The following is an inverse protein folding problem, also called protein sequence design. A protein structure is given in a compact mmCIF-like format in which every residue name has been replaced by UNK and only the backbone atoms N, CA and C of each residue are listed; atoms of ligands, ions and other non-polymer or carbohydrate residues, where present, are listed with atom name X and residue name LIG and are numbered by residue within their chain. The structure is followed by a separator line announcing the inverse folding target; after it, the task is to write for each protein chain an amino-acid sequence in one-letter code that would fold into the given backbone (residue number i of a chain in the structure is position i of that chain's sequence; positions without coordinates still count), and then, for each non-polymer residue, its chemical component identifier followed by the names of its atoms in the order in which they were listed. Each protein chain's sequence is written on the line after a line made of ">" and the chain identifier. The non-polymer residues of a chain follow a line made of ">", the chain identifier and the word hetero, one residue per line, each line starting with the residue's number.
data_IF_888428221517
#
_entry.id   IF_888428221517
#
_cell.length_a   1.000
_cell.length_b   1.000
_cell.length_c   1.000
_cell.angle_alpha   90.00
_cell.angle_beta   90.00
_cell.angle_gamma   90.00
#
_symmetry.space_group_name_H-M   'P 1'
#
loop_
_entity.id
_entity.type
_entity.pdbx_description
1 polymer ?
#
# COMPACT_ATOMS: atom_id res chain seq x y z
N UNK A 1 -2.33 12.11 -26.99
CA UNK A 1 -1.01 12.44 -25.72
C UNK A 1 -1.22 10.76 -25.59
N UNK A 2 -0.27 10.02 -25.42
CA UNK A 2 -0.15 8.69 -24.07
C UNK A 2 -0.24 9.20 -22.99
N UNK A 3 -1.65 8.02 -22.54
CA UNK A 3 -1.92 8.58 -20.66
C UNK A 3 -0.21 7.27 -20.27
N UNK A 4 0.26 8.49 -19.25
CA UNK A 4 1.37 8.13 -18.66
C UNK A 4 0.82 6.60 -17.52
N UNK A 5 1.87 5.72 -17.04
CA UNK A 5 0.87 4.46 -16.45
C UNK A 5 1.32 4.82 -15.13
N UNK A 6 0.91 5.65 -14.27
CA UNK A 6 0.69 5.42 -12.74
C UNK A 6 -0.66 4.60 -12.02
N UNK A 7 0.43 3.84 -11.79
CA UNK A 7 -0.13 2.25 -11.04
C UNK A 7 -0.04 2.05 -9.35
N UNK A 8 -0.87 2.76 -8.10
CA UNK A 8 -1.03 2.14 -6.99
C UNK A 8 -1.67 1.06 -6.63
N UNK A 9 -0.88 0.40 -5.64
CA UNK A 9 -1.11 -1.00 -4.94
C UNK A 9 -0.80 -0.99 -3.57
N UNK A 10 -2.22 -0.84 -2.71
CA UNK A 10 -2.57 -0.26 -1.32
C UNK A 10 -2.53 -1.90 -0.80
N UNK A 11 -1.90 -1.95 0.24
CA UNK A 11 -2.42 -3.35 1.30
C UNK A 11 -1.73 -3.60 2.26
N UNK A 12 -2.19 -4.13 3.36
CA UNK A 12 -1.01 -4.12 4.58
C UNK A 12 0.41 -5.47 4.12
N UNK A 13 1.11 -5.88 4.85
CA UNK A 13 2.19 -6.65 4.72
C UNK A 13 1.67 -8.03 5.12
N UNK A 14 2.32 -8.58 3.97
CA UNK A 14 2.26 -10.16 3.36
C UNK A 14 0.69 -10.32 2.29
N UNK A 15 0.35 -9.48 2.03
CA UNK A 15 -0.60 -9.38 1.16
C UNK A 15 -0.56 -9.70 -0.39
N UNK A 16 0.95 -9.48 -0.72
CA UNK A 16 1.50 -9.90 -1.90
C UNK A 16 1.70 -8.51 -2.47
N UNK A 17 1.88 -7.28 -2.20
CA UNK A 17 1.95 -6.58 -2.98
C UNK A 17 3.20 -6.10 -3.81
N UNK A 18 4.28 -6.76 -3.13
CA UNK A 18 5.61 -5.88 -3.56
C UNK A 18 5.48 -7.03 -4.82
N UNK A 19 5.18 -8.09 -4.68
CA UNK A 19 5.32 -9.51 -5.98
C UNK A 19 4.24 -9.12 -7.13
N UNK A 20 3.35 -8.54 -7.07
CA UNK A 20 1.88 -8.16 -8.09
C UNK A 20 2.78 -6.36 -8.63
N UNK A 21 3.48 -6.00 -7.77
CA UNK A 21 3.99 -4.43 -8.24
C UNK A 21 4.93 -5.06 -9.18
N UNK A 22 5.71 -6.00 -8.79
CA UNK A 22 6.88 -6.16 -9.92
C UNK A 22 6.52 -7.45 -10.55
N UNK A 23 5.26 -8.20 -11.24
CA UNK A 23 4.96 -8.75 -12.31
C UNK A 23 4.33 -7.72 -13.25
N UNK A 24 3.39 -6.45 -11.91
CA UNK A 24 2.88 -5.29 -13.39
C UNK A 24 4.31 -4.33 -13.39
N UNK A 25 5.07 -4.27 -13.07
CA UNK A 25 6.10 -3.42 -14.22
C UNK A 25 7.13 -4.27 -15.44
N UNK A 26 7.02 -5.28 -14.84
CA UNK A 26 7.65 -6.20 -15.90
C UNK A 26 6.84 -6.43 -16.98
N UNK A 27 5.56 -6.42 -16.64
CA UNK A 27 4.28 -6.46 -18.10
C UNK A 27 4.34 -5.50 -18.67
N UNK A 28 4.04 -4.17 -18.19
CA UNK A 28 3.77 -2.91 -18.40
C UNK A 28 5.20 -2.05 -18.56
N UNK A 29 6.70 -2.37 -18.69
CA UNK A 29 7.86 -2.02 -19.06
C UNK A 29 8.22 -0.86 -18.44
N UNK A 30 7.64 -0.97 -17.22
CA UNK A 30 7.92 0.43 -15.84
C UNK A 30 9.16 0.13 -15.06
N UNK A 31 10.03 0.86 -15.05
CA UNK A 31 10.67 0.64 -14.64
C UNK A 31 11.12 1.57 -13.69
N UNK A 32 9.86 2.28 -13.08
CA UNK A 32 9.87 2.92 -11.58
C UNK A 32 8.95 2.48 -10.85
N UNK A 33 9.75 1.70 -9.80
CA UNK A 33 9.14 0.94 -8.36
C UNK A 33 9.02 2.10 -6.94
N UNK A 34 8.19 2.19 -6.24
CA UNK A 34 8.17 2.89 -5.16
C UNK A 34 7.75 2.01 -3.82
N UNK A 35 8.19 2.06 -2.80
CA UNK A 35 7.69 1.29 -1.89
C UNK A 35 7.96 2.49 -1.22
N UNK A 36 6.69 2.62 -0.01
CA UNK A 36 6.46 3.91 0.84
C UNK A 36 7.34 3.28 2.26
N UNK A 37 7.57 2.04 1.94
CA UNK A 37 8.11 1.48 3.61
C UNK A 37 10.05 2.00 3.75
N UNK A 38 10.13 2.00 2.54
CA UNK A 38 11.58 2.94 2.29
C UNK A 38 11.36 4.24 2.42
N UNK A 39 9.98 5.22 1.88
CA UNK A 39 9.51 6.50 2.07
C UNK A 39 9.36 6.88 3.76
N UNK A 40 9.06 6.09 4.32
CA UNK A 40 9.40 6.29 5.46
C UNK A 40 10.42 6.22 6.18
N UNK A 41 11.27 5.48 6.23
CA UNK A 41 13.01 5.56 6.44
C UNK A 41 13.42 6.71 5.97
N UNK A 42 13.18 7.13 5.13
CA UNK A 42 13.72 8.60 4.20
C UNK A 42 13.01 9.58 5.01
N UNK A 43 11.42 9.64 4.98
CA UNK A 43 11.24 11.33 5.79
C UNK A 43 11.62 11.06 7.14
N UNK A 44 11.51 10.41 7.81
CA UNK A 44 11.86 10.10 9.42
C UNK A 44 12.91 11.05 9.83
N UNK A 45 14.15 10.90 9.14
CA UNK A 45 14.94 11.49 9.75
C UNK A 45 15.19 13.44 9.35
N UNK A 46 14.15 13.73 8.76
CA UNK A 46 14.26 14.92 8.04
C UNK A 46 12.87 15.73 9.20
N UNK A 47 11.90 15.45 9.49
CA UNK A 47 11.07 15.66 10.29
C UNK A 47 11.61 16.60 11.29
N UNK A 48 11.70 17.48 11.97
CA UNK A 48 11.48 18.89 12.71
C UNK A 48 10.44 18.79 13.69
N UNK A 49 9.58 18.06 13.45
CA UNK A 49 8.41 17.98 13.86
C UNK A 49 8.48 17.18 15.11
N UNK A 50 8.56 17.58 16.62
CA UNK A 50 8.55 16.66 16.95
C UNK A 50 7.91 14.95 17.45
N UNK A 51 6.50 15.74 17.53
CA UNK A 51 4.96 14.62 17.30
C UNK A 51 5.17 13.88 16.09
N UNK A 52 5.93 14.14 15.08
CA UNK A 52 5.81 13.75 13.49
C UNK A 52 6.85 12.72 13.78
N UNK A 53 7.70 13.08 14.14
CA UNK A 53 8.89 12.23 14.78
C UNK A 53 8.86 11.11 15.68
N UNK A 54 7.85 11.36 16.66
CA UNK A 54 7.63 10.17 17.79
C UNK A 54 6.61 9.50 16.53
N UNK A 55 5.65 9.62 16.30
CA UNK A 55 4.89 8.67 15.29
C UNK A 55 5.68 7.98 14.41
N UNK A 56 6.71 8.52 13.61
CA UNK A 56 7.47 7.92 12.34
C UNK A 56 8.12 7.04 12.96
N UNK A 57 8.89 7.23 14.46
CA UNK A 57 10.08 5.79 15.03
C UNK A 57 9.21 4.75 15.00
N UNK A 58 8.10 4.83 15.68
CA UNK A 58 7.25 3.58 15.74
C UNK A 58 6.75 2.55 14.35
N UNK A 59 6.54 0.81 14.34
CA UNK A 59 6.06 0.44 13.36
C UNK A 59 4.08 1.01 13.59
N UNK A 60 4.16 0.92 12.58
CA UNK A 60 2.52 1.12 12.31
C UNK A 60 1.73 0.53 13.12
N UNK A 61 1.70 -1.01 13.23
CA UNK A 61 1.20 -1.80 14.29
C UNK A 61 1.29 -1.36 15.70
N UNK A 62 2.37 -0.50 16.11
CA UNK A 62 2.72 0.09 17.61
C UNK A 62 1.89 1.90 17.57
N UNK A 63 1.93 2.21 16.37
CA UNK A 63 1.15 3.45 16.77
C UNK A 63 -0.07 4.08 16.86
N UNK A 64 -1.08 3.07 17.92
CA UNK A 64 -2.29 2.72 18.50
C UNK A 64 -2.00 3.10 20.32
N UNK A 65 -0.42 2.83 20.23
CA UNK A 65 -0.29 2.63 21.93
C UNK A 65 -0.10 4.32 22.05
N UNK A 66 0.32 5.60 20.99
CA UNK A 66 0.31 6.94 21.40
C UNK A 66 -1.34 7.19 21.87
N UNK A 67 -2.43 6.30 21.62
CA UNK A 67 -3.68 7.18 21.27
C UNK A 67 -4.50 6.28 22.86
N UNK A 68 -3.92 5.59 23.74
CA UNK A 68 -4.32 4.50 24.89
C UNK A 68 -4.35 3.10 24.30
N UNK A 69 -4.97 2.72 24.99
CA UNK A 69 -5.38 1.41 25.25
C UNK A 69 -5.66 0.86 23.75
N UNK A 70 -5.70 -0.39 23.48
CA UNK A 70 -5.99 -0.78 22.49
C UNK A 70 -7.35 -1.56 22.06
N UNK A 71 -7.95 -0.34 21.24
CA UNK A 71 -9.29 -0.68 20.29
C UNK A 71 -9.20 -0.41 18.98
N UNK A 72 -10.06 -0.65 18.61
CA UNK A 72 -10.04 -0.55 16.81
C UNK A 72 -10.13 1.21 16.28
N UNK A 73 -10.69 1.78 17.36
CA UNK A 73 -10.43 3.48 16.89
C UNK A 73 -9.36 4.10 17.11
N UNK A 74 -8.67 3.48 18.46
CA UNK A 74 -6.99 3.98 18.72
C UNK A 74 -5.76 3.04 17.55
N UNK A 75 -6.50 2.04 17.09
CA UNK A 75 -5.71 1.36 16.01
C UNK A 75 -5.73 2.02 14.64
N UNK A 76 -6.75 2.44 14.66
CA UNK A 76 -7.23 3.33 12.89
C UNK A 76 -6.52 4.65 13.19
N UNK A 77 -6.86 5.48 14.28
CA UNK A 77 -6.26 6.60 14.80
C UNK A 77 -4.51 6.80 14.73
N UNK A 78 -4.21 5.81 14.95
CA UNK A 78 -2.41 5.82 15.16
C UNK A 78 -2.07 5.46 13.39
N UNK A 79 -2.47 4.40 12.94
CA UNK A 79 -2.65 4.65 11.80
C UNK A 79 -2.99 5.77 10.72
N UNK A 80 -3.78 6.23 10.99
CA UNK A 80 -3.87 7.73 10.20
C UNK A 80 -3.15 8.42 10.69
N UNK A 81 -2.90 9.11 11.29
CA UNK A 81 -1.79 9.60 11.95
C UNK A 81 -0.25 9.76 11.25
N UNK A 82 0.05 8.38 11.19
CA UNK A 82 1.33 7.74 10.56
C UNK A 82 1.25 8.18 8.72
N UNK A 83 0.15 7.70 8.03
CA UNK A 83 -0.61 7.74 7.36
C UNK A 83 -0.24 9.34 6.79
N UNK A 84 -0.54 10.19 7.27
CA UNK A 84 -0.85 11.86 6.44
C UNK A 84 0.73 12.02 6.23
N UNK A 85 1.46 11.89 7.28
CA UNK A 85 2.88 12.03 6.98
C UNK A 85 3.65 11.23 5.15
N UNK A 86 3.15 10.19 5.10
CA UNK A 86 3.51 9.55 4.11
C UNK A 86 2.77 9.48 2.99
N UNK A 87 1.40 9.69 3.14
CA UNK A 87 0.75 9.99 2.08
C UNK A 87 0.87 11.04 1.44
N UNK A 88 1.22 12.29 1.84
CA UNK A 88 1.68 13.83 1.42
C UNK A 88 2.65 13.84 0.69
N UNK A 89 3.53 12.30 0.93
CA UNK A 89 4.58 12.60 -0.02
C UNK A 89 4.49 11.47 -1.11
N UNK A 90 3.49 10.63 -1.20
CA UNK A 90 2.67 10.16 -2.39
C UNK A 90 2.57 10.89 -3.21
N UNK A 91 1.40 11.77 -2.64
CA UNK A 91 0.26 12.23 -3.77
C UNK A 91 1.44 13.53 -4.37
N UNK A 92 2.47 14.22 -3.33
CA UNK A 92 3.14 15.16 -4.28
C UNK A 92 4.53 14.17 -5.38
N UNK A 93 4.23 12.92 -5.37
CA UNK A 93 5.05 12.10 -6.06
C UNK A 93 4.44 11.66 -7.56
N UNK A 94 3.01 11.47 -6.98
CA UNK A 94 1.73 11.17 -8.38
C UNK A 94 1.86 12.52 -9.25
N UNK A 95 1.66 13.73 -8.43
CA UNK A 95 1.43 14.91 -9.00
C UNK A 95 2.84 15.19 -9.88
N UNK A 96 3.74 15.00 -9.70
CA UNK A 96 5.13 14.83 -10.75
C UNK A 96 4.93 14.14 -11.55
N UNK A 97 4.86 12.75 -11.09
CA UNK A 97 4.83 11.94 -12.29
C UNK A 97 3.65 12.26 -13.79
N UNK A 98 2.68 12.36 -13.35
CA UNK A 98 1.84 13.24 -13.89
C UNK A 98 1.95 14.19 -14.66
N UNK A 99 2.58 15.28 -14.06
CA UNK A 99 3.06 16.52 -14.63
C UNK A 99 4.29 16.34 -15.62
N UNK A 100 4.98 15.18 -15.61
CA UNK A 100 6.06 14.85 -16.11
C UNK A 100 6.19 13.56 -17.25
N UNK A 101 4.60 12.42 -17.54
CA UNK A 101 4.50 11.98 -18.11
C UNK A 101 5.20 10.56 -17.89
N UNK A 102 5.52 10.63 -16.85
CA UNK A 102 6.54 9.47 -16.31
C UNK A 102 5.84 8.05 -15.66
N UNK A 103 5.91 7.07 -16.01
CA UNK A 103 5.56 5.39 -15.98
C UNK A 103 6.01 5.12 -14.14
N UNK A 104 5.04 5.14 -13.29
CA UNK A 104 5.47 4.65 -11.85
C UNK A 104 4.45 3.85 -11.55
N UNK A 105 4.87 3.23 -10.72
CA UNK A 105 4.40 2.48 -9.97
C UNK A 105 4.69 2.28 -8.20
N UNK A 106 3.68 2.81 -7.69
CA UNK A 106 4.13 2.88 -6.51
C UNK A 106 3.50 1.87 -5.03
N UNK A 107 3.77 1.36 -4.58
CA UNK A 107 3.27 0.53 -3.44
C UNK A 107 3.04 1.06 -2.29
N UNK A 108 2.37 0.69 -1.46
CA UNK A 108 1.85 1.35 -0.08
C UNK A 108 1.46 -0.04 0.96
N UNK A 109 1.46 0.34 2.33
CA UNK A 109 0.54 0.04 3.11
C UNK A 109 -0.08 1.31 3.64
N UNK A 110 -0.13 2.32 3.98
CA UNK A 110 -0.78 3.94 4.20
C UNK A 110 -1.56 4.38 3.00
N UNK A 111 -2.51 4.20 3.40
CA UNK A 111 -3.64 4.62 2.68
C UNK A 111 -5.08 5.66 3.21
N UNK A 112 -5.34 7.06 3.10
CA UNK A 112 -6.07 7.99 3.71
C UNK A 112 -6.57 8.34 2.68
N UNK A 113 -8.11 9.20 3.06
CA UNK A 113 -8.89 10.02 2.04
C UNK A 113 -8.03 10.71 1.45
N UNK A 114 -7.35 12.07 1.97
CA UNK A 114 -6.59 12.40 0.96
C UNK A 114 -5.72 12.12 -0.55
N UNK A 115 -5.31 10.89 -0.52
CA UNK A 115 -4.83 10.10 -0.98
C UNK A 115 -5.32 9.67 -2.02
N UNK A 116 -6.43 8.74 -1.42
CA UNK A 116 -7.74 8.09 -2.34
C UNK A 116 -7.85 9.19 -3.32
N UNK A 117 -8.53 10.70 -2.83
CA UNK A 117 -8.77 12.09 -3.36
C UNK A 117 -7.83 12.32 -4.86
N UNK A 118 -6.49 12.23 -4.14
CA UNK A 118 -5.62 12.22 -5.29
C UNK A 118 -5.97 11.37 -6.52
N UNK A 119 -5.78 9.80 -6.00
CA UNK A 119 -5.53 8.82 -6.85
C UNK A 119 -7.00 9.00 -8.08
N UNK A 120 -8.02 9.38 -7.48
CA UNK A 120 -9.40 9.72 -8.23
C UNK A 120 -9.06 11.17 -9.20
N UNK A 121 -8.56 12.02 -8.88
CA UNK A 121 -8.50 13.54 -9.81
C UNK A 121 -6.96 13.25 -10.39
N UNK A 122 -6.59 12.47 -10.70
CA UNK A 122 -5.43 12.31 -11.14
C UNK A 122 -5.38 11.15 -11.91
N UNK A 123 -6.44 10.36 -11.90
CA UNK A 123 -6.86 9.30 -12.95
C UNK A 123 -5.83 7.65 -13.10
N UNK A 124 -5.12 7.64 -11.79
CA UNK A 124 -4.45 7.02 -11.61
C UNK A 124 -5.00 5.19 -11.28
N UNK A 125 -4.21 4.91 -12.00
CA UNK A 125 -4.95 2.80 -11.98
C UNK A 125 -4.42 2.45 -10.71
N UNK A 126 -5.66 2.00 -9.47
CA UNK A 126 -5.23 1.20 -7.80
C UNK A 126 -6.12 0.68 -8.29
N UNK A 127 -5.81 -0.28 -7.40
CA UNK A 127 -5.70 -1.53 -6.72
C UNK A 127 -5.51 -2.04 -5.16
N UNK A 128 -6.06 -2.04 -4.53
CA UNK A 128 -6.32 -2.11 -2.90
C UNK A 128 -6.39 -3.81 -2.68
N UNK A 129 -5.36 -4.72 -1.68
CA UNK A 129 -5.01 -6.27 -1.73
C UNK A 129 -5.14 -6.46 -0.58
N UNK A 130 -5.87 -7.21 -0.16
CA UNK A 130 -6.70 -7.95 1.33
C UNK A 130 -6.32 -9.19 0.81
N UNK A 131 -6.10 -10.00 2.10
CA UNK A 131 -6.42 -11.27 2.43
C UNK A 131 -7.39 -11.60 3.13
N UNK A 132 -8.51 -12.06 2.99
CA UNK A 132 -9.49 -12.63 3.83
C UNK A 132 -9.42 -13.69 4.98
N UNK A 133 -8.73 -15.40 4.44
CA UNK A 133 -7.89 -15.95 5.03
C UNK A 133 -6.96 -15.66 6.00
N UNK A 134 -7.22 -15.42 7.65
CA UNK A 134 -6.38 -15.63 8.29
C UNK A 134 -5.06 -16.09 8.30
N UNK A 135 -5.19 -17.83 8.41
CA UNK A 135 -4.79 -19.17 8.03
C UNK A 135 -3.71 -18.35 7.08
N UNK A 136 -3.57 -18.20 5.66
CA UNK A 136 -3.43 -17.88 4.49
C UNK A 136 -2.33 -16.87 4.86
N UNK A 137 -2.90 -15.21 5.43
CA UNK A 137 -2.27 -14.26 5.86
C UNK A 137 -0.88 -14.88 6.91
N UNK A 138 -1.03 -15.78 8.04
CA UNK A 138 -0.44 -15.78 8.58
C UNK A 138 0.95 -16.36 8.28
N UNK A 139 0.66 -17.35 7.00
CA UNK A 139 1.61 -18.46 6.15
C UNK A 139 2.33 -17.38 5.56
N UNK A 140 1.80 -16.68 4.86
CA UNK A 140 2.92 -15.94 3.84
C UNK A 140 3.41 -14.50 4.82
N UNK A 141 3.02 -14.22 5.96
CA UNK A 141 3.87 -13.15 6.59
C UNK A 141 5.32 -14.09 7.13
N UNK A 142 4.80 -15.09 7.85
CA UNK A 142 6.22 -16.14 7.80
C UNK A 142 7.02 -16.85 6.53
N UNK A 143 6.38 -17.13 5.49
CA UNK A 143 7.24 -17.05 4.65
C UNK A 143 7.78 -15.87 3.77
N UNK A 144 7.76 -14.45 4.04
CA UNK A 144 8.18 -13.40 3.55
C UNK A 144 9.74 -14.01 3.79
N UNK A 145 10.22 -14.20 4.25
CA UNK A 145 11.64 -14.26 4.37
C UNK A 145 12.37 -15.35 3.54
N UNK A 146 11.55 -15.96 3.00
CA UNK A 146 12.23 -17.10 1.49
C UNK A 146 11.97 -16.33 0.68
N UNK A 147 11.43 -15.22 0.57
CA UNK A 147 10.94 -14.43 -1.33
C UNK A 147 11.35 -12.71 -1.19
N UNK A 148 11.11 -12.18 -0.52
CA UNK A 148 11.00 -10.69 -0.96
C UNK A 148 11.68 -9.85 0.59
N UNK A 149 11.84 -10.49 1.34
CA UNK A 149 12.50 -9.57 2.84
C UNK A 149 13.32 -11.06 3.37
N UNK A 150 14.48 -11.17 3.00
CA UNK A 150 15.14 -12.45 3.81
C UNK A 150 15.46 -12.19 5.23
N UNK A 151 15.63 -10.63 5.80
CA UNK A 151 15.65 -10.32 7.11
C UNK A 151 14.35 -9.66 7.83
N UNK A 152 13.39 -10.33 7.25
CA UNK A 152 11.52 -9.85 7.59
C UNK A 152 11.36 -10.43 9.09
N UNK A 153 10.96 -9.48 9.97
CA UNK A 153 10.48 -10.27 11.01
C UNK A 153 9.12 -11.40 11.12
N UNK A 154 9.06 -12.17 10.36
CA UNK A 154 8.10 -13.07 10.19
C UNK A 154 6.74 -12.96 11.11
N UNK A 155 7.25 -13.88 11.77
CA UNK A 155 6.51 -14.26 13.23
C UNK A 155 5.95 -13.16 14.07
N UNK A 156 7.36 -11.62 13.78
CA UNK A 156 7.11 -10.79 14.85
C UNK A 156 5.40 -10.12 14.24
N UNK A 157 5.49 -10.06 12.42
CA UNK A 157 4.25 -9.39 12.24
C UNK A 157 3.17 -10.21 12.38
N UNK A 158 2.70 -11.66 11.81
CA UNK A 158 2.12 -12.40 11.68
C UNK A 158 1.42 -12.43 13.24
N UNK A 159 2.36 -12.28 14.77
CA UNK A 159 1.81 -11.65 15.45
C UNK A 159 0.84 -10.47 15.97
N UNK A 160 0.74 -9.23 15.07
CA UNK A 160 0.00 -8.57 15.05
C UNK A 160 -1.42 -8.06 13.66
N UNK A 161 -1.69 -9.79 13.54
CA UNK A 161 -3.01 -9.47 12.39
C UNK A 161 -4.21 -8.93 13.03
N UNK A 162 -4.06 -8.76 13.70
CA UNK A 162 -5.20 -7.75 14.46
C UNK A 162 -5.71 -6.89 14.52
N UNK A 163 -4.18 -6.12 14.98
CA UNK A 163 -3.80 -4.62 14.38
C UNK A 163 -4.02 -4.45 12.82
N UNK A 164 -3.30 -5.35 11.79
CA UNK A 164 -3.66 -5.26 10.59
C UNK A 164 -4.90 -5.45 9.81
N UNK A 165 -5.33 -6.16 10.68
CA UNK A 165 -6.79 -6.92 10.24
C UNK A 165 -7.58 -5.47 10.24
N UNK A 166 -7.77 -4.65 11.37
CA UNK A 166 -8.42 -3.64 11.58
C UNK A 166 -8.09 -2.41 10.33
N UNK A 167 -6.60 -2.34 10.37
CA UNK A 167 -6.24 -1.19 8.97
C UNK A 167 -6.63 -2.12 7.79
N UNK A 168 -6.95 -3.43 7.81
CA UNK A 168 -7.37 -3.61 6.54
C UNK A 168 -8.46 -3.37 6.22
N UNK A 169 -8.97 -3.62 6.83
CA UNK A 169 -10.56 -3.61 7.03
C UNK A 169 -10.94 -2.13 6.46
N UNK A 170 -10.49 -1.57 7.59
CA UNK A 170 -10.69 0.37 7.49
C UNK A 170 -10.35 0.89 5.97
N UNK A 171 -9.28 0.01 5.25
CA UNK A 171 -8.60 0.50 3.77
C UNK A 171 -9.22 -0.11 2.99
N UNK A 172 -10.11 -1.03 3.06
CA UNK A 172 -10.87 -1.80 1.83
C UNK A 172 -11.94 -1.07 1.88
N UNK A 173 -12.67 -0.57 2.77
CA UNK A 173 -13.93 -0.02 3.07
C UNK A 173 -13.50 1.07 2.11
N UNK A 174 -12.58 2.24 2.79
CA UNK A 174 -11.96 3.03 2.02
C UNK A 174 -11.90 3.20 0.70
N UNK A 175 -11.35 2.05 0.35
CA UNK A 175 -11.32 2.40 -1.56
C UNK A 175 -12.27 1.84 -1.91
N UNK A 176 -13.43 0.66 -1.82
CA UNK A 176 -14.27 0.81 -2.00
C UNK A 176 -15.21 2.35 -2.06
N UNK A 177 -15.58 2.62 -0.95
CA UNK A 177 -16.17 4.18 -1.02
C UNK A 177 -15.81 5.24 -1.94
N UNK A 178 -14.24 4.87 -2.75
CA UNK A 178 -13.44 6.06 -3.59
C UNK A 178 -13.76 5.45 -4.83
N UNK A 179 -14.50 3.97 -5.05
CA UNK A 179 -14.30 3.27 -6.41
C UNK A 179 -12.97 3.01 -7.26
N UNK A 180 -12.19 2.41 -5.93
CA UNK A 180 -10.75 1.88 -6.22
C UNK A 180 -11.18 -0.11 -5.95
N UNK A 181 -10.62 -0.65 -7.32
CA UNK A 181 -10.43 -1.96 -7.20
C UNK A 181 -10.29 -2.46 -5.90
N UNK A 182 -10.83 -3.40 -5.13
CA UNK A 182 -10.57 -4.46 -3.95
C UNK A 182 -10.29 -6.02 -4.30
N UNK A 183 -8.62 -6.37 -4.10
CA UNK A 183 -9.08 -8.01 -4.31
C UNK A 183 -8.39 -8.58 -2.94
N UNK A 184 -9.42 -9.99 -3.10
CA UNK A 184 -8.93 -10.89 -2.06
C UNK A 184 -7.66 -11.80 -2.68
N UNK A 185 -6.39 -11.68 -1.89
CA UNK A 185 -5.70 -12.43 -2.59
C UNK A 185 -5.07 -13.81 -1.88
N UNK A 186 -6.54 -14.29 -1.48
CA UNK A 186 -6.23 -15.75 -0.68
C UNK A 186 -5.68 -16.66 -1.71
N UNK A 187 -6.14 -16.94 -3.13
CA UNK A 187 -5.54 -17.29 -4.66
C UNK A 187 -4.28 -16.24 -5.08
N UNK A 188 -3.10 -16.38 -4.76
CA UNK A 188 -1.93 -15.64 -5.50
C UNK A 188 -2.70 -15.83 -7.20
N UNK A 189 -2.37 -16.82 -7.79
CA UNK A 189 -2.38 -16.87 -9.34
C UNK A 189 -3.80 -16.39 -9.56
N UNK A 190 -4.38 -16.76 -9.29
CA UNK A 190 -5.70 -16.07 -9.45
C UNK A 190 -6.10 -14.28 -9.99
N UNK A 191 -5.52 -14.07 -8.27
CA UNK A 191 -5.49 -12.46 -8.12
C UNK A 191 -4.78 -11.59 -8.65
N UNK A 192 -3.82 -12.56 -9.12
CA UNK A 192 -2.21 -11.58 -9.67
C UNK A 192 -2.74 -11.08 -11.37
N UNK A 193 -3.91 -12.52 -11.80
CA UNK A 193 -4.00 -11.99 -13.29
C UNK A 193 -5.38 -11.08 -13.12
N UNK A 194 -6.32 -11.10 -12.19
CA UNK A 194 -6.87 -10.35 -12.04
C UNK A 194 -6.90 -8.61 -12.17
N UNK A 195 -5.60 -8.40 -11.28
CA UNK A 195 -5.17 -7.12 -11.14
C UNK A 195 -4.90 -6.92 -12.56
N UNK A 196 -3.98 -7.43 -13.31
CA UNK A 196 -3.13 -7.43 -14.38
C UNK A 196 -4.33 -7.24 -15.57
N UNK A 197 -5.20 -8.04 -15.42
CA UNK A 197 -6.12 -7.56 -16.49
C UNK A 197 -7.14 -6.41 -16.09
N UNK A 198 -7.34 -5.96 -14.88
CA UNK A 198 -7.93 -4.90 -14.49
C UNK A 198 -7.01 -3.29 -14.97
N UNK A 199 -5.60 -3.71 -14.38
CA UNK A 199 -4.59 -2.78 -14.96
C UNK A 199 -4.67 -2.79 -16.64
N UNK A 200 -4.73 -3.94 -17.36
CA UNK A 200 -4.56 -3.86 -19.18
C UNK A 200 -5.80 -2.69 -19.53
N UNK A 201 -7.02 -3.42 -19.11
CA UNK A 201 -8.36 -2.65 -19.13
C UNK A 201 -8.09 -0.64 -18.80
N UNK A 202 -7.52 -0.60 -18.22
CA UNK A 202 -7.72 0.61 -17.38
C UNK A 202 -6.94 1.47 -18.50
N UNK A 203 -6.08 1.28 -19.34
CA UNK A 203 -5.02 1.73 -19.95
C UNK A 203 -5.53 1.20 -21.64
N UNK A 204 -6.54 0.48 -21.69
CA UNK A 204 -6.48 0.18 -23.02
C UNK A 204 -5.73 -0.46 -23.71
N UNK A 205 -6.71 -2.03 -24.03
CA UNK A 205 -5.09 -3.74 -24.10
C UNK A 205 -4.55 -3.61 -25.54
N UNK A 206 -4.80 -2.38 -26.17
CA UNK A 206 -4.08 -1.93 -27.61
C UNK A 206 -2.76 -1.12 -27.07
N UNK A 207 -2.15 -0.94 -26.11
CA UNK A 207 -1.23 -0.02 -25.30
C UNK A 207 -0.28 -1.62 -24.63
N UNK A 208 -0.17 -2.26 -24.84
CA UNK A 208 0.34 -3.36 -24.19
C UNK A 208 1.63 -3.95 -25.36
#
# INVERSE_FOLDING_TARGET
>A
MQKNKIIFIGGVPGVGKTSISGMLARKFGIDIMLSTDYLREFVRPLVNDANARDILSVSVYEAWKKFGEKSYENIIKGYLKQSDYICSGISATIDRAAKNGENLIIESLYFNEPLAETIRQKGVCAAYIYISDFTTHTKRLNERQLYTHFNSPGQRLSAQLDVYGAIMKYSEALAKKNGIDTFDNSDFQETAKKIIDSVGRFYGNDKI
#
